data_IF_024604924518
#
_entry.id   IF_024604924518
#
_cell.length_a   1.000
_cell.length_b   1.000
_cell.length_c   1.000
_cell.angle_alpha   90.00
_cell.angle_beta   90.00
_cell.angle_gamma   90.00
#
_symmetry.space_group_name_H-M   'P 1'
#
loop_
_entity.id
_entity.type
_entity.pdbx_description
1 polymer ?
#
# COMPACT_ATOMS: atom_id res chain seq x y z
N UNK A 1 -3.53 -18.41 4.91
CA UNK A 1 -2.59 -16.97 3.94
C UNK A 1 -1.47 -17.81 3.52
N UNK A 2 -1.18 -17.99 2.18
CA UNK A 2 -0.02 -18.07 1.85
C UNK A 2 1.14 -16.91 1.89
N UNK A 3 2.38 -16.72 1.32
CA UNK A 3 3.36 -15.64 1.51
C UNK A 3 4.19 -15.65 0.59
N UNK A 4 4.41 -14.93 -0.33
CA UNK A 4 5.39 -15.16 -1.50
C UNK A 4 6.68 -14.02 -1.23
N UNK A 5 7.69 -14.49 -1.42
CA UNK A 5 9.01 -13.72 -1.74
C UNK A 5 8.26 -12.33 -2.11
N UNK A 6 7.86 -11.98 -2.51
CA UNK A 6 7.55 -10.75 -3.20
C UNK A 6 6.91 -10.27 -2.47
N UNK A 7 5.50 -10.51 -1.60
CA UNK A 7 5.11 -10.05 -0.57
C UNK A 7 6.15 -9.73 0.89
N UNK A 8 7.47 -10.48 0.89
CA UNK A 8 8.23 -9.93 1.74
C UNK A 8 9.02 -8.37 1.45
N UNK A 9 9.09 -9.04 0.15
CA UNK A 9 10.52 -8.14 -0.34
C UNK A 9 9.82 -6.92 -1.33
N UNK A 10 9.44 -5.71 -1.17
CA UNK A 10 8.04 -5.16 -1.75
C UNK A 10 9.03 -3.75 -1.87
N UNK A 11 9.53 -3.32 -3.22
CA UNK A 11 9.74 -2.32 -3.83
C UNK A 11 8.87 -1.05 -3.37
N UNK A 12 9.35 0.10 -2.75
CA UNK A 12 8.65 1.44 -2.41
C UNK A 12 9.45 2.63 -1.90
N UNK A 13 9.11 3.64 -1.50
CA UNK A 13 9.31 4.62 -0.77
C UNK A 13 9.76 4.64 0.43
N UNK A 14 10.83 5.15 1.36
CA UNK A 14 10.98 5.75 2.64
C UNK A 14 10.01 6.61 2.92
N UNK A 15 9.86 6.96 4.32
CA UNK A 15 10.84 6.26 5.37
C UNK A 15 10.11 4.16 5.93
N UNK A 16 8.66 4.33 5.78
CA UNK A 16 8.02 3.47 6.62
C UNK A 16 7.32 2.29 5.65
N UNK A 17 7.55 1.53 5.79
CA UNK A 17 6.31 0.46 5.14
C UNK A 17 5.08 0.60 5.63
N UNK A 18 4.73 0.79 7.22
CA UNK A 18 3.49 0.99 7.46
C UNK A 18 2.96 2.40 7.35
N UNK A 19 3.60 3.12 7.54
CA UNK A 19 3.33 4.74 7.40
C UNK A 19 3.06 5.50 5.78
N UNK A 20 4.20 4.85 4.86
CA UNK A 20 4.03 5.26 3.78
C UNK A 20 3.64 4.38 2.78
N UNK A 21 4.00 3.60 2.48
CA UNK A 21 3.61 2.23 1.69
C UNK A 21 2.45 1.85 1.62
N UNK A 22 1.67 1.18 2.72
CA UNK A 22 0.32 0.92 3.03
C UNK A 22 -0.57 2.22 2.99
N UNK A 23 -0.50 3.40 3.40
CA UNK A 23 -1.14 4.48 3.21
C UNK A 23 -1.16 4.70 2.02
N UNK A 24 -0.34 4.78 0.92
CA UNK A 24 -0.19 5.11 -0.71
C UNK A 24 -0.83 4.29 -1.25
N UNK A 25 -1.21 3.14 -0.86
CA UNK A 25 -1.77 2.03 -1.86
C UNK A 25 -2.81 1.92 -1.63
N UNK A 26 -3.47 2.40 -0.05
CA UNK A 26 -4.63 2.65 0.69
C UNK A 26 -5.53 3.72 0.09
N UNK A 27 -4.80 4.55 -0.79
CA UNK A 27 -5.24 5.97 -1.04
C UNK A 27 -5.73 5.60 -2.42
N UNK A 28 -4.89 5.18 -3.33
CA UNK A 28 -5.20 4.28 -4.54
C UNK A 28 -6.27 3.57 -4.89
N UNK A 29 -6.20 2.71 -4.12
CA UNK A 29 -7.20 1.43 -3.79
C UNK A 29 -8.63 1.98 -3.42
N UNK A 30 -8.63 2.89 -2.60
CA UNK A 30 -10.29 3.48 -2.42
C UNK A 30 -10.30 4.64 -3.24
N UNK A 31 -10.05 4.76 -4.58
CA UNK A 31 -10.23 5.95 -5.54
C UNK A 31 -10.80 4.95 -6.73
N UNK A 32 -10.17 3.34 -6.61
CA UNK A 32 -10.30 2.44 -7.57
C UNK A 32 -11.64 1.82 -7.04
N UNK A 33 -11.62 1.51 -5.74
CA UNK A 33 -13.04 0.75 -5.46
C UNK A 33 -14.20 2.40 -5.54
N UNK A 34 -14.01 3.50 -5.86
CA UNK A 34 -14.72 4.20 -6.15
C UNK A 34 -15.20 4.56 -7.26
N UNK A 35 -14.32 3.94 -8.47
CA UNK A 35 -14.88 4.30 -9.94
C UNK A 35 -15.30 3.11 -10.70
N UNK A 36 -15.22 2.13 -10.02
CA UNK A 36 -16.72 0.93 -9.92
C UNK A 36 -17.74 1.14 -9.70
N UNK A 37 -17.89 2.31 -8.55
CA UNK A 37 -19.61 2.21 -8.22
C UNK A 37 -19.98 3.67 -9.15
N UNK A 38 -19.12 4.57 -9.46
CA UNK A 38 -19.60 6.14 -10.37
C UNK A 38 -18.53 6.74 -10.84
N UNK A 39 -18.43 7.38 -12.33
CA UNK A 39 -17.35 8.22 -12.45
C UNK A 39 -16.46 9.05 -11.63
N UNK A 40 -15.42 8.78 -11.71
CA UNK A 40 -14.11 9.53 -11.08
C UNK A 40 -14.42 11.33 -11.68
N UNK A 41 -15.49 12.08 -12.76
CA UNK A 41 -15.69 13.19 -12.51
C UNK A 41 -16.94 13.32 -11.29
N UNK A 42 -17.68 12.80 -11.20
CA UNK A 42 -18.89 12.82 -9.68
C UNK A 42 -17.77 13.34 -8.72
N UNK A 43 -16.41 12.85 -8.71
CA UNK A 43 -16.41 13.48 -7.08
C UNK A 43 -15.81 15.00 -6.47
N UNK A 44 -15.93 16.02 -6.25
CA UNK A 44 -15.72 17.41 -6.37
C UNK A 44 -14.46 17.12 -5.14
N UNK A 45 -14.66 16.69 -4.06
CA UNK A 45 -13.43 17.13 -3.09
C UNK A 45 -13.15 15.43 -2.59
N UNK A 46 -12.06 15.50 -1.87
CA UNK A 46 -11.62 14.32 -1.25
C UNK A 46 -11.04 14.81 0.65
N UNK A 47 -11.45 13.97 1.21
CA UNK A 47 -11.33 13.81 2.64
C UNK A 47 -10.35 13.12 2.79
N UNK A 48 -9.58 12.62 3.76
CA UNK A 48 -8.47 11.58 4.08
C UNK A 48 -8.28 11.84 5.85
N UNK A 49 -8.98 11.20 6.48
CA UNK A 49 -8.71 11.00 8.34
C UNK A 49 -7.76 10.09 8.43
N UNK A 50 -6.52 10.56 9.42
CA UNK A 50 -6.28 9.82 10.26
C UNK A 50 -6.11 9.63 11.20
N UNK A 51 -5.80 8.51 12.00
CA UNK A 51 -5.80 7.61 13.44
C UNK A 51 -5.20 7.21 13.92
N UNK A 52 -5.13 6.84 15.04
CA UNK A 52 -4.18 6.47 16.07
C UNK A 52 -3.01 6.58 16.08
N UNK A 53 -1.81 5.75 15.93
CA UNK A 53 -0.47 5.11 15.36
C UNK A 53 -0.12 6.72 14.56
N UNK A 54 -0.64 5.95 13.57
CA UNK A 54 -0.96 6.39 12.22
C UNK A 54 -0.88 8.09 12.30
N UNK A 55 -1.83 8.42 12.84
CA UNK A 55 -2.05 9.91 12.88
C UNK A 55 -1.09 10.44 13.64
N UNK A 56 -0.35 10.17 15.34
CA UNK A 56 0.60 10.21 16.26
C UNK A 56 2.64 10.80 15.05
N UNK A 57 2.21 9.59 14.79
CA UNK A 57 4.01 9.70 13.48
C UNK A 57 3.72 9.86 12.06
N UNK A 58 2.85 10.29 11.67
CA UNK A 58 2.64 10.15 9.95
C UNK A 58 3.36 11.21 9.66
N UNK A 59 3.38 12.64 10.36
CA UNK A 59 4.17 13.66 9.67
C UNK A 59 5.69 13.30 9.75
N UNK A 60 6.50 12.79 10.46
CA UNK A 60 7.84 12.46 10.49
C UNK A 60 7.63 10.83 9.62
N UNK A 61 7.11 10.43 9.26
CA UNK A 61 6.95 9.37 8.19
C UNK A 61 6.76 9.53 6.86
N UNK A 62 6.01 10.91 6.70
CA UNK A 62 5.83 11.23 5.37
C UNK A 62 4.34 10.70 4.64
N UNK A 63 3.62 10.28 5.41
CA UNK A 63 1.78 9.81 5.29
C UNK A 63 1.44 10.41 4.73
N UNK A 64 1.44 11.98 5.10
CA UNK A 64 0.81 13.00 4.24
C UNK A 64 0.66 12.77 2.76
N UNK A 65 2.47 13.05 2.59
CA UNK A 65 3.21 13.14 1.40
C UNK A 65 2.65 11.34 0.31
N UNK A 66 2.87 10.11 1.18
CA UNK A 66 1.87 9.15 0.75
C UNK A 66 0.67 9.11 0.49
N UNK A 67 -0.46 9.31 0.87
CA UNK A 67 -1.81 9.87 0.57
C UNK A 67 -1.94 10.66 -0.52
N UNK A 68 -0.83 11.88 -0.25
CA UNK A 68 -1.46 12.64 -1.69
C UNK A 68 -0.66 11.81 -3.16
N UNK A 69 0.40 11.60 -2.99
CA UNK A 69 0.85 10.89 -4.32
C UNK A 69 -0.22 9.46 -4.74
N UNK A 70 -0.35 8.53 -3.65
CA UNK A 70 -1.63 7.45 -3.70
C UNK A 70 -2.60 8.21 -4.37
N UNK A 71 -3.12 8.93 -3.81
CA UNK A 71 -4.49 10.01 -4.39
C UNK A 71 -4.99 10.29 -6.06
N UNK A 72 -3.30 10.89 -6.42
CA UNK A 72 -2.89 10.97 -7.53
C UNK A 72 -2.56 9.87 -8.40
N UNK A 73 -2.82 8.77 -7.73
CA UNK A 73 -2.47 7.57 -9.16
C UNK A 73 -1.36 6.61 -8.73
N UNK A 74 -0.37 7.46 -8.29
CA UNK A 74 1.23 7.45 -8.04
C UNK A 74 1.34 5.49 -7.19
N UNK A 75 2.11 4.59 -7.60
CA UNK A 75 2.62 3.32 -6.70
C UNK A 75 3.68 3.72 -6.00
N UNK A 76 3.93 3.45 -5.02
CA UNK A 76 5.01 3.00 -4.38
C UNK A 76 6.61 2.93 -4.37
N UNK A 77 6.39 1.96 -5.74
CA UNK A 77 7.04 0.97 -6.43
C UNK A 77 7.45 1.66 -7.70
N UNK A 78 6.74 2.83 -7.58
CA UNK A 78 6.78 3.39 -9.53
C UNK A 78 7.29 5.21 -9.11
N UNK A 79 6.74 5.60 -8.03
CA UNK A 79 6.72 6.76 -7.86
C UNK A 79 8.21 7.55 -7.78
N UNK A 80 8.64 8.53 -8.85
CA UNK A 80 9.60 9.23 -9.01
C UNK A 80 10.02 9.94 -7.41
N UNK A 81 10.94 9.59 -6.77
CA UNK A 81 11.29 10.54 -4.78
C UNK A 81 11.55 12.46 -5.43
N UNK A 82 12.23 12.19 -7.03
CA UNK A 82 12.62 13.76 -6.81
C UNK A 82 11.88 14.43 -7.58
N UNK A 83 10.46 13.81 -8.02
CA UNK A 83 9.58 14.98 -8.23
C UNK A 83 8.37 15.15 -7.07
N UNK A 84 8.15 14.06 -6.09
CA UNK A 84 7.67 14.45 -4.71
C UNK A 84 7.16 16.18 -4.25
N UNK A 85 8.52 16.88 -4.13
CA UNK A 85 8.42 18.05 -3.69
C UNK A 85 8.07 19.43 -4.71
N UNK A 86 7.81 18.74 -5.93
CA UNK A 86 7.15 19.69 -6.97
C UNK A 86 6.00 19.84 -7.11
N UNK A 87 5.51 18.46 -6.84
CA UNK A 87 3.96 17.97 -6.98
C UNK A 87 3.30 18.65 -5.29
N UNK A 88 3.73 18.58 -4.50
CA UNK A 88 3.41 18.97 -3.09
C UNK A 88 3.01 20.24 -3.17
N UNK A 89 4.23 20.91 -3.83
CA UNK A 89 4.29 22.46 -3.84
C UNK A 89 3.29 22.84 -4.81
N UNK A 90 2.80 22.25 -5.72
CA UNK A 90 1.47 22.34 -6.75
C UNK A 90 0.19 22.50 -5.87
N UNK A 91 0.05 21.00 -4.95
CA UNK A 91 -1.07 20.75 -4.85
C UNK A 91 -1.48 22.05 -3.92
N UNK A 92 -0.20 22.35 -2.78
CA UNK A 92 -0.60 23.45 -1.75
C UNK A 92 -0.97 24.15 -2.19
N UNK A 93 -0.32 25.09 -3.10
CA UNK A 93 -0.56 26.34 -3.93
C UNK A 93 -1.45 26.40 -4.73
N UNK A 94 -2.30 25.27 -5.18
CA UNK A 94 -3.48 25.53 -6.38
C UNK A 94 -4.26 25.34 -5.29
N UNK A 95 -4.77 24.17 -4.59
CA UNK A 95 -5.92 24.28 -3.12
C UNK A 95 -6.69 23.21 -4.11
N UNK A 96 -5.99 22.41 -5.44
CA UNK A 96 -6.53 21.20 -6.30
C UNK A 96 -5.51 20.07 -6.20
N UNK A 97 -6.59 18.65 -6.24
CA UNK A 97 -5.70 17.81 -6.07
C UNK A 97 -5.91 17.24 -7.74
N UNK A 98 -5.14 16.03 -8.40
CA UNK A 98 -5.45 15.34 -9.64
C UNK A 98 -5.68 14.25 -9.24
N UNK A 99 -7.00 13.23 -8.95
CA UNK A 99 -7.48 11.80 -8.99
C UNK A 99 -7.00 10.99 -10.03
N UNK A 100 -6.52 10.31 -9.45
CA UNK A 100 -5.36 9.24 -10.39
C UNK A 100 -4.81 10.20 -11.96
N UNK A 101 -4.44 11.04 -11.67
CA UNK A 101 -3.42 12.17 -12.67
C UNK A 101 -4.64 12.24 -13.76
N UNK A 102 -5.77 12.05 -13.75
CA UNK A 102 -7.08 12.13 -14.32
C UNK A 102 -8.11 13.10 -14.18
N UNK A 103 -8.26 13.59 -12.98
CA UNK A 103 -9.27 14.52 -12.19
C UNK A 103 -9.16 15.60 -11.75
N UNK A 104 -9.63 16.47 -11.82
CA UNK A 104 -8.92 18.20 -10.78
C UNK A 104 -10.18 18.28 -10.06
N UNK A 105 -9.40 18.12 -8.44
CA UNK A 105 -10.73 18.52 -7.55
C UNK A 105 -10.15 19.32 -6.58
N UNK A 106 -11.26 19.95 -5.97
CA UNK A 106 -10.90 21.04 -4.99
C UNK A 106 -10.09 19.89 -3.51
N UNK A 107 -8.85 20.43 -3.32
CA UNK A 107 -8.41 20.14 -1.94
C UNK A 107 -7.74 20.83 -1.48
N UNK A 108 -7.86 21.49 -0.09
CA UNK A 108 -7.68 22.18 0.85
C UNK A 108 -6.73 21.03 1.94
N UNK A 109 -5.38 20.94 2.18
CA UNK A 109 -4.51 20.24 2.92
C UNK A 109 -4.98 20.13 4.13
N UNK A 110 -5.13 21.01 4.78
CA UNK A 110 -5.38 20.97 6.17
C UNK A 110 -7.08 20.95 6.42
N UNK A 111 -7.93 21.17 5.39
CA UNK A 111 -9.20 20.55 5.93
C UNK A 111 -9.41 19.26 5.36
N UNK A 112 -8.97 18.83 4.27
CA UNK A 112 -9.05 17.54 3.71
C UNK A 112 -8.05 16.22 4.08
N UNK A 113 -7.06 16.61 4.49
CA UNK A 113 -6.08 15.53 5.20
C UNK A 113 -6.29 16.07 6.82
N UNK A 114 -6.78 15.03 7.76
CA UNK A 114 -6.99 15.35 8.92
C UNK A 114 -6.44 14.17 9.81
N UNK A 115 -5.56 14.95 10.94
CA UNK A 115 -4.51 14.11 11.44
C UNK A 115 -5.38 13.24 13.16
N UNK A 116 -6.17 12.43 13.57
CA UNK A 116 -6.81 12.28 15.16
C UNK A 116 -5.84 11.63 15.41
N UNK A 117 -5.24 12.26 16.82
CA UNK A 117 -4.42 12.19 17.64
C UNK A 117 -4.87 11.47 18.72
N UNK A 118 -5.83 11.61 19.26
CA UNK A 118 -6.79 10.64 20.54
C UNK A 118 -7.60 9.70 19.66
N UNK A 119 -8.34 9.67 19.01
CA UNK A 119 -8.84 8.60 18.15
C UNK A 119 -8.44 7.57 17.88
N UNK A 120 -9.08 6.56 17.55
CA UNK A 120 -8.93 5.39 17.22
C UNK A 120 -9.87 4.67 16.31
N UNK A 121 -9.90 3.98 14.95
CA UNK A 121 -10.60 3.31 14.46
C UNK A 121 -10.57 1.59 15.02
N UNK A 122 -11.89 0.90 14.77
CA UNK A 122 -11.97 -0.52 15.81
C UNK A 122 -11.17 -1.50 15.11
N UNK A 123 -10.22 -1.86 14.37
CA UNK A 123 -9.98 -2.95 14.11
C UNK A 123 -8.33 -2.90 14.30
N UNK A 124 -7.73 -1.40 14.14
CA UNK A 124 -6.19 -1.63 13.76
C UNK A 124 -5.60 -0.02 14.67
N UNK A 125 -4.44 0.31 15.19
CA UNK A 125 -3.79 1.43 15.19
C UNK A 125 -3.65 2.16 14.46
N UNK A 126 -3.47 1.72 13.46
CA UNK A 126 -2.77 2.59 11.94
C UNK A 126 -4.40 2.63 11.01
N UNK A 127 -4.79 3.17 11.36
CA UNK A 127 -6.46 3.46 10.82
C UNK A 127 -6.86 4.81 10.15
N UNK A 128 -6.61 4.42 8.46
CA UNK A 128 -7.84 5.23 7.87
C UNK A 128 -8.78 5.90 7.16
N UNK A 129 -9.42 6.79 7.17
CA UNK A 129 -11.21 6.72 6.19
C UNK A 129 -10.73 7.75 5.38
N UNK A 130 -11.52 7.19 4.23
CA UNK A 130 -11.23 7.91 2.62
C UNK A 130 -12.90 7.98 2.96
N UNK A 131 -12.65 9.64 2.32
CA UNK A 131 -14.39 10.25 1.97
C UNK A 131 -14.22 10.89 0.61
N UNK A 132 -15.09 10.78 -0.35
CA UNK A 132 -15.46 11.54 -1.57
C UNK A 132 -17.08 12.11 -1.57
N UNK A 133 -17.06 13.07 -1.88
CA UNK A 133 -18.07 14.53 -1.68
C UNK A 133 -18.42 14.98 -3.46
N UNK A 134 -19.48 14.39 -3.57
CA UNK A 134 -20.35 15.58 -4.95
C UNK A 134 -19.73 16.82 -4.62
N UNK A 135 -20.53 17.34 -5.78
CA UNK A 135 -20.46 18.98 -6.16
C UNK A 135 -21.67 19.88 -5.13
N UNK A 136 -22.74 18.95 -4.43
CA UNK A 136 -23.58 19.18 -3.30
C UNK A 136 -23.06 19.39 -2.28
N UNK A 137 -22.23 18.49 -2.01
CA UNK A 137 -21.49 18.66 -0.61
C UNK A 137 -21.96 17.23 0.00
N UNK A 138 -22.83 16.48 -0.81
CA UNK A 138 -22.94 15.19 -0.59
C UNK A 138 -22.26 13.89 -0.28
N UNK A 139 -21.55 13.16 0.66
CA UNK A 139 -21.25 11.63 1.08
C UNK A 139 -21.30 10.98 -0.49
N UNK A 140 -20.64 10.87 -0.99
CA UNK A 140 -20.51 9.95 -2.11
C UNK A 140 -20.17 8.35 -1.77
N UNK A 141 -19.32 7.90 -0.93
CA UNK A 141 -18.43 7.08 -0.64
C UNK A 141 -17.60 7.28 0.71
N UNK A 142 -17.36 6.50 1.69
CA UNK A 142 -16.65 6.17 3.05
C UNK A 142 -15.91 5.04 3.18
N UNK A 143 -14.77 4.83 3.21
CA UNK A 143 -13.92 3.84 3.40
C UNK A 143 -13.14 3.60 4.37
N UNK A 144 -13.00 2.75 5.43
CA UNK A 144 -11.95 2.48 6.37
C UNK A 144 -10.45 1.10 6.11
N UNK A 145 -9.78 1.59 5.96
CA UNK A 145 -8.63 1.24 5.71
C UNK A 145 -7.13 0.96 6.75
N UNK A 146 -6.71 -0.50 7.12
CA UNK A 146 -5.53 -0.29 7.78
C UNK A 146 -4.48 -0.41 7.62
N UNK A 147 -3.26 -0.18 8.06
CA UNK A 147 -2.10 -0.59 7.61
C UNK A 147 -1.64 -1.52 8.34
N UNK A 148 -1.17 -2.22 8.14
CA UNK A 148 -1.49 -3.98 9.43
C UNK A 148 0.39 -4.30 9.62
N UNK A 149 1.28 -3.82 8.41
CA UNK A 149 2.93 -4.13 8.20
C UNK A 149 3.42 -4.32 6.95
N UNK A 150 4.08 -4.61 6.96
CA UNK A 150 4.71 -5.10 5.24
C UNK A 150 4.57 -4.36 4.18
N UNK A 151 4.04 -3.20 4.31
CA UNK A 151 3.04 -2.39 3.24
C UNK A 151 1.36 -3.34 2.97
N UNK A 152 1.18 -3.80 3.24
CA UNK A 152 -0.06 -4.72 3.34
C UNK A 152 -0.87 -3.65 3.85
N UNK A 153 -1.96 -3.25 3.48
CA UNK A 153 -3.72 -3.13 3.91
C UNK A 153 -4.76 -3.97 3.94
N UNK A 154 -5.50 -3.39 4.47
CA UNK A 154 -6.67 -4.32 4.48
C UNK A 154 -7.97 -3.52 4.96
N UNK A 155 -9.19 -4.14 3.95
CA UNK A 155 -9.82 -2.64 5.05
C UNK A 155 -11.19 -3.60 5.30
N UNK A 156 -11.95 -3.19 5.92
CA UNK A 156 -13.03 -3.56 7.12
C UNK A 156 -13.57 -5.23 6.63
N UNK A 157 -13.77 -5.29 5.30
CA UNK A 157 -14.94 -6.44 5.09
C UNK A 157 -13.74 -7.81 4.86
N UNK A 158 -12.07 -7.46 4.78
CA UNK A 158 -11.19 -8.34 4.50
C UNK A 158 -10.40 -8.75 6.10
N UNK A 159 -10.76 -7.99 6.67
CA UNK A 159 -10.25 -7.88 8.32
C UNK A 159 -11.30 -8.69 8.51
N UNK A 160 -12.95 -9.30 8.03
CA UNK A 160 -13.85 -9.68 8.68
C UNK A 160 -13.37 -11.15 7.85
N UNK A 161 -13.25 -11.08 6.59
CA UNK A 161 -13.04 -12.11 6.01
C UNK A 161 -12.17 -12.77 6.02
N UNK A 162 -10.86 -12.43 6.81
CA UNK A 162 -9.25 -13.09 6.96
C UNK A 162 -9.34 -14.62 8.03
N UNK A 163 -10.59 -14.16 8.34
CA UNK A 163 -10.96 -15.05 9.83
C UNK A 163 -11.47 -16.71 8.61
N UNK A 164 -11.42 -16.89 7.63
CA UNK A 164 -12.28 -17.65 7.04
C UNK A 164 -11.72 -18.16 5.71
N UNK A 165 -11.01 -17.45 5.08
CA UNK A 165 -10.37 -17.67 3.34
C UNK A 165 -9.33 -18.85 3.10
N UNK A 166 -9.54 -20.26 2.79
CA UNK A 166 -8.70 -21.05 2.61
C UNK A 166 -7.53 -20.63 1.54
N UNK A 167 -6.40 -21.22 1.74
CA UNK A 167 -5.08 -20.95 1.16
C UNK A 167 -4.95 -21.23 -0.47
N UNK A 168 -4.78 -20.89 -1.39
CA UNK A 168 -4.35 -21.78 -2.68
C UNK A 168 -3.17 -22.81 -2.23
N UNK A 169 -3.52 -24.08 -2.39
CA UNK A 169 -2.36 -25.22 -1.78
C UNK A 169 -1.30 -24.96 -2.56
N UNK A 170 -0.27 -24.56 -2.17
CA UNK A 170 0.93 -24.93 -2.87
C UNK A 170 1.43 -25.98 -2.33
N UNK A 171 2.61 -26.44 -3.52
CA UNK A 171 3.17 -27.98 -3.22
C UNK A 171 3.11 -28.43 -2.20
N UNK A 172 4.09 -27.61 -1.64
CA UNK A 172 5.03 -28.15 -0.28
C UNK A 172 4.90 -26.68 0.85
N UNK A 173 3.69 -27.02 1.44
CA UNK A 173 2.80 -25.96 2.62
C UNK A 173 3.49 -26.44 3.64
N UNK A 174 3.78 -25.74 4.86
CA UNK A 174 4.14 -25.80 5.87
C UNK A 174 4.20 -23.96 7.17
N UNK A 175 3.81 -24.94 8.07
CA UNK A 175 3.15 -23.45 9.46
C UNK A 175 4.17 -23.37 10.25
N UNK A 176 5.51 -24.51 10.32
CA UNK A 176 6.46 -25.01 11.56
C UNK A 176 7.66 -24.94 10.84
N UNK A 177 8.47 -24.78 10.82
CA UNK A 177 10.36 -25.19 11.11
C UNK A 177 10.50 -26.55 10.56
N UNK A 178 9.39 -27.35 11.59
CA UNK A 178 9.38 -28.57 11.56
C UNK A 178 8.69 -29.24 10.53
N UNK A 179 7.75 -29.03 9.98
CA UNK A 179 6.85 -29.15 8.85
C UNK A 179 8.06 -28.86 7.97
N UNK A 180 8.55 -27.87 7.65
CA UNK A 180 9.39 -27.91 6.70
C UNK A 180 11.19 -28.87 6.39
N UNK A 181 11.65 -28.93 7.54
CA UNK A 181 12.60 -30.16 8.19
C UNK A 181 11.77 -31.36 7.37
N UNK A 182 10.50 -31.72 7.32
CA UNK A 182 9.76 -32.69 6.95
C UNK A 182 9.74 -33.18 5.38
N UNK A 183 9.76 -31.38 4.81
CA UNK A 183 10.00 -32.04 3.27
C UNK A 183 11.07 -32.20 2.81
N UNK A 184 12.19 -31.46 3.59
CA UNK A 184 13.39 -31.61 3.36
C UNK A 184 13.92 -32.94 2.96
N UNK A 185 13.32 -33.48 4.27
CA UNK A 185 13.71 -35.12 4.44
C UNK A 185 12.98 -35.94 3.66
N UNK A 186 11.74 -35.67 3.29
CA UNK A 186 10.55 -36.41 2.62
C UNK A 186 11.10 -35.97 0.74
N UNK A 187 11.82 -34.92 0.17
CA UNK A 187 12.35 -34.85 -0.88
C UNK A 187 13.82 -34.76 -1.22
N UNK A 188 14.48 -34.55 -0.68
CA UNK A 188 15.57 -34.48 -0.39
C UNK A 188 16.10 -32.74 -1.30
N UNK A 189 14.97 -32.31 -1.46
CA UNK A 189 15.38 -30.61 -2.30
C UNK A 189 15.66 -29.74 -0.82
N UNK A 190 16.86 -29.01 -1.01
CA UNK A 190 16.76 -27.66 -0.90
C UNK A 190 15.91 -26.69 -0.19
N UNK A 191 15.85 -25.94 0.82
CA UNK A 191 15.26 -24.89 1.12
C UNK A 191 14.75 -23.98 -0.44
N UNK A 192 15.79 -23.18 -0.92
CA UNK A 192 15.27 -22.56 -2.44
C UNK A 192 14.65 -23.57 -3.15
N UNK A 193 14.62 -24.89 -3.67
CA UNK A 193 14.12 -25.46 -4.49
C UNK A 193 12.93 -25.38 -4.08
N UNK A 194 12.81 -26.09 -2.80
CA UNK A 194 11.27 -25.82 -2.38
C UNK A 194 10.16 -24.28 -2.80
N UNK A 195 11.03 -23.58 -2.03
CA UNK A 195 10.53 -22.34 -2.17
C UNK A 195 10.32 -21.68 -3.38
N UNK A 196 10.88 -22.11 -4.36
CA UNK A 196 11.04 -21.68 -5.86
C UNK A 196 9.78 -22.81 -6.75
N UNK A 197 9.61 -24.03 -6.15
CA UNK A 197 8.67 -24.56 -6.70
C UNK A 197 7.03 -23.97 -6.27
N UNK A 198 7.36 -23.71 -4.80
CA UNK A 198 6.37 -23.02 -4.00
C UNK A 198 5.71 -21.47 -4.51
N UNK A 199 6.67 -20.95 -5.30
CA UNK A 199 6.29 -19.99 -5.93
C UNK A 199 5.79 -19.46 -7.11
N UNK A 200 6.43 -21.15 -8.39
CA UNK A 200 5.68 -21.16 -9.49
C UNK A 200 4.33 -21.71 -9.79
N UNK A 201 3.37 -21.79 -8.14
CA UNK A 201 2.14 -22.01 -8.19
C UNK A 201 1.38 -20.81 -8.86
N UNK A 202 1.95 -19.01 -8.20
CA UNK A 202 1.29 -18.07 -9.30
C UNK A 202 1.84 -17.66 -10.04
N UNK A 203 3.32 -18.35 -10.50
CA UNK A 203 4.03 -16.91 -11.43
C UNK A 203 5.05 -18.06 -12.07
N UNK A 204 5.18 -17.49 -13.46
CA UNK A 204 6.03 -18.38 -14.06
C UNK A 204 7.45 -18.28 -13.85
N UNK A 205 8.23 -19.04 -14.24
CA UNK A 205 10.02 -19.43 -14.05
C UNK A 205 10.41 -17.67 -14.11
N UNK A 206 10.45 -17.23 -15.82
CA UNK A 206 10.58 -15.86 -16.26
C UNK A 206 10.37 -15.19 -15.14
N UNK A 207 9.19 -14.98 -14.48
CA UNK A 207 8.42 -13.86 -14.25
C UNK A 207 9.44 -13.61 -12.61
N UNK A 208 9.70 -14.87 -12.27
CA UNK A 208 10.21 -15.30 -10.63
C UNK A 208 11.98 -14.38 -11.01
N UNK A 209 12.18 -14.77 -12.08
CA UNK A 209 13.88 -14.10 -12.13
C UNK A 209 13.34 -12.82 -12.58
N UNK A 210 12.57 -12.42 -13.29
CA UNK A 210 12.86 -10.98 -13.59
C UNK A 210 12.09 -9.91 -12.33
N UNK A 211 11.40 -10.58 -11.27
CA UNK A 211 10.98 -9.64 -10.11
C UNK A 211 11.96 -9.80 -9.44
N UNK A 212 12.91 -11.14 -9.14
CA UNK A 212 13.75 -11.00 -8.20
C UNK A 212 15.25 -10.19 -8.49
N UNK A 213 15.89 -9.83 -9.75
CA UNK A 213 16.73 -9.43 -10.49
C UNK A 213 16.29 -8.11 -10.01
N UNK A 214 14.72 -7.69 -10.45
CA UNK A 214 14.37 -6.15 -10.36
C UNK A 214 14.38 -6.00 -8.51
N UNK A 215 14.29 -6.40 -7.85
CA UNK A 215 14.52 -5.89 -6.11
C UNK A 215 15.85 -5.99 -6.23
N UNK A 216 16.80 -6.75 -6.58
CA UNK A 216 18.06 -6.79 -6.10
C UNK A 216 18.75 -5.84 -7.16
N UNK A 217 18.39 -4.88 -8.48
CA UNK A 217 18.81 -3.89 -8.67
C UNK A 217 18.19 -2.76 -8.16
N UNK A 218 17.29 -2.34 -7.47
CA UNK A 218 16.74 -1.49 -6.91
C UNK A 218 17.76 -1.51 -5.49
N UNK A 219 17.69 -2.66 -4.96
CA UNK A 219 18.83 -2.51 -3.49
C UNK A 219 20.02 -1.90 -3.86
N UNK A 220 20.89 -2.49 -5.27
CA UNK A 220 21.83 -1.56 -5.74
C UNK A 220 21.95 -0.33 -5.77
N UNK A 221 20.92 0.65 -6.59
CA UNK A 221 20.69 1.74 -7.05
C UNK A 221 20.41 2.43 -4.85
N UNK A 222 20.06 2.08 -4.86
CA UNK A 222 19.77 2.34 -3.05
C UNK A 222 21.09 2.63 -2.58
N UNK A 223 21.74 1.59 -2.70
CA UNK A 223 22.95 1.61 -2.36
C UNK A 223 24.24 2.93 -2.42
N UNK A 224 23.63 2.45 -3.79
CA UNK A 224 25.08 4.12 -4.85
C UNK A 224 24.40 5.22 -4.32
N UNK A 225 23.35 5.39 -4.63
CA UNK A 225 22.40 6.71 -3.79
C UNK A 225 22.72 7.34 -2.63
N UNK A 226 22.92 6.71 -1.68
CA UNK A 226 23.04 6.75 -0.62
C UNK A 226 24.41 6.85 0.19
N UNK A 227 25.62 6.49 -1.30
CA UNK A 227 26.89 6.24 -1.27
C UNK A 227 27.47 7.98 -1.49
N UNK A 228 26.41 8.37 -2.82
CA UNK A 228 26.73 9.70 -3.65
C UNK A 228 25.98 10.94 -2.76
N UNK A 229 24.85 10.69 -1.66
CA UNK A 229 24.54 11.91 -1.04
C UNK A 229 25.36 12.60 -0.20
#
# INVERSE_FOLDING_TARGET
MNISVFDLFKIGIGPSSSHTVGPMYAAKQFLFNCIEQFPLTKIHTVKTELFGSLALTGKGHGTDTAILMGLEGEEPALVDPEQIPNRLNRIRKSKTLMLLNEHKVAFNEEESLIFYHDDLLAHHSNGMRFTVYDSDGNKLREEDFYSVGGGFILNEEEILKDSENGATQVPFPFQSCKELFEHFNKTGMTLRELMWINEQTWRSESDLWDGLLKIWGVMQESTQRGMSS
#
